data_IF_306342862065
#
_entry.id   IF_306342862065
#
_cell.length_a   1.000
_cell.length_b   1.000
_cell.length_c   1.000
_cell.angle_alpha   90.00
_cell.angle_beta   90.00
_cell.angle_gamma   90.00
#
_symmetry.space_group_name_H-M   'P 1'
#
loop_
_entity.id
_entity.type
_entity.pdbx_description
1 polymer ?
#
# COMPACT_ATOMS: atom_id res chain seq x y z
N UNK A 1 12.66 -19.91 6.04
CA UNK A 1 12.53 -18.15 6.41
C UNK A 1 11.78 -17.48 6.01
N UNK A 2 10.61 -16.93 5.83
CA UNK A 2 9.56 -15.79 4.84
C UNK A 2 10.42 -14.71 4.75
N UNK A 3 10.40 -14.29 3.50
CA UNK A 3 11.37 -13.10 2.95
C UNK A 3 10.42 -11.88 3.90
N UNK A 4 11.30 -11.06 3.92
CA UNK A 4 10.35 -9.92 4.54
C UNK A 4 8.86 -9.45 3.61
N UNK A 5 9.15 -9.71 2.26
CA UNK A 5 7.56 -8.94 1.32
C UNK A 5 6.45 -10.44 1.91
N UNK A 6 7.00 -11.34 2.50
CA UNK A 6 5.87 -12.47 2.87
C UNK A 6 5.33 -11.96 4.17
N UNK A 7 6.58 -11.25 5.00
CA UNK A 7 6.13 -11.31 6.24
C UNK A 7 4.69 -9.80 6.49
N UNK A 8 5.37 -9.24 5.23
CA UNK A 8 4.43 -7.94 5.15
C UNK A 8 3.40 -8.20 4.72
N UNK A 9 2.86 -9.14 3.01
CA UNK A 9 1.90 -9.43 2.75
C UNK A 9 0.89 -10.16 4.00
N UNK A 10 1.56 -11.52 4.97
CA UNK A 10 0.34 -11.66 5.99
C UNK A 10 0.38 -10.91 6.70
N UNK A 11 0.88 -9.38 7.17
CA UNK A 11 0.51 -8.86 8.08
C UNK A 11 -0.95 -7.65 7.40
N UNK A 12 -0.30 -7.03 6.07
CA UNK A 12 -1.62 -6.65 5.30
C UNK A 12 -3.09 -6.96 5.61
N UNK A 13 -2.55 -8.47 4.77
CA UNK A 13 -4.05 -9.60 4.88
C UNK A 13 -4.16 -10.32 5.92
N UNK A 14 -4.13 -9.69 7.56
CA UNK A 14 -4.50 -10.21 8.04
C UNK A 14 -5.68 -9.02 8.55
N UNK A 15 -6.78 -9.38 9.15
CA UNK A 15 -7.79 -8.61 9.58
C UNK A 15 -7.30 -7.74 10.92
N UNK A 16 -7.59 -6.41 10.77
CA UNK A 16 -7.19 -5.71 12.06
C UNK A 16 -8.91 -5.84 12.88
N UNK A 17 -8.11 -6.44 14.39
CA UNK A 17 -9.33 -6.46 15.37
C UNK A 17 -10.48 -5.20 15.60
N UNK A 18 -9.92 -4.23 15.22
CA UNK A 18 -10.80 -2.94 15.10
C UNK A 18 -11.65 -2.82 13.85
N UNK A 19 -11.78 -3.03 13.30
CA UNK A 19 -12.04 -3.39 11.52
C UNK A 19 -11.31 -1.80 11.26
N UNK A 20 -10.32 -1.42 11.54
CA UNK A 20 -9.40 -0.20 10.87
C UNK A 20 -8.70 -0.93 9.66
N UNK A 21 -8.10 0.06 8.86
CA UNK A 21 -7.27 -0.53 7.66
C UNK A 21 -6.03 -0.63 8.15
N UNK A 22 -5.33 -1.13 7.76
CA UNK A 22 -3.89 -1.28 8.23
C UNK A 22 -3.89 -0.18 6.76
N UNK A 23 -2.40 0.43 7.56
CA UNK A 23 -1.47 1.65 6.57
C UNK A 23 -0.04 1.06 6.24
N UNK A 24 0.31 1.22 4.77
CA UNK A 24 1.51 0.26 4.27
C UNK A 24 2.19 1.81 3.52
N UNK A 25 3.71 2.59 3.96
CA UNK A 25 4.20 3.42 3.29
C UNK A 25 4.64 3.17 2.93
N UNK A 26 5.09 3.28 1.06
CA UNK A 26 6.45 2.63 0.30
C UNK A 26 6.76 3.99 -0.41
N UNK A 27 8.09 4.08 0.18
CA UNK A 27 9.03 4.70 -0.73
C UNK A 27 10.07 4.14 -1.33
N UNK A 28 9.66 4.48 -3.01
CA UNK A 28 9.81 4.25 -4.15
C UNK A 28 10.86 4.64 -4.63
N UNK A 29 11.95 3.69 -5.15
CA UNK A 29 13.28 4.52 -5.54
C UNK A 29 13.27 4.45 -7.04
N UNK A 30 13.31 5.52 -8.15
CA UNK A 30 12.95 5.44 -9.74
C UNK A 30 13.02 4.26 -10.07
N UNK A 31 14.64 3.86 -9.86
CA UNK A 31 15.12 2.52 -11.29
C UNK A 31 14.10 1.31 -10.83
N UNK A 32 12.93 1.17 -10.40
CA UNK A 32 12.17 0.29 -10.62
C UNK A 32 12.07 -0.28 -11.89
N UNK A 33 12.50 -1.11 -12.88
CA UNK A 33 11.77 -1.83 -13.62
C UNK A 33 10.55 -2.26 -13.59
N UNK A 34 9.84 -2.30 -14.05
CA UNK A 34 7.88 -2.69 -14.11
C UNK A 34 7.59 -2.73 -12.57
N UNK A 35 7.31 -1.36 -12.58
CA UNK A 35 6.30 -0.84 -11.41
C UNK A 35 4.76 -0.96 -12.06
N UNK A 36 4.69 -0.88 -13.23
CA UNK A 36 3.05 -1.46 -14.14
C UNK A 36 2.88 -2.53 -13.93
N UNK A 37 4.24 -3.70 -14.15
CA UNK A 37 4.15 -4.70 -13.83
C UNK A 37 3.70 -5.60 -12.72
N UNK A 38 4.41 -4.86 -11.39
CA UNK A 38 3.39 -5.12 -9.87
C UNK A 38 2.23 -4.49 -9.74
N UNK A 39 1.76 -3.13 -10.65
CA UNK A 39 0.35 -2.92 -10.72
C UNK A 39 -0.70 -3.97 -11.43
N UNK A 40 -0.19 -4.47 -12.16
CA UNK A 40 -1.01 -5.42 -13.23
C UNK A 40 -1.35 -6.58 -12.36
N UNK A 41 -0.09 -6.88 -11.68
CA UNK A 41 0.21 -8.21 -10.79
C UNK A 41 -0.85 -7.95 -9.54
N UNK A 42 -1.11 -6.91 -8.88
CA UNK A 42 -1.45 -6.64 -7.79
C UNK A 42 -3.34 -6.27 -8.20
N UNK A 43 -3.58 -5.83 -9.62
CA UNK A 43 -5.07 -6.32 -9.95
C UNK A 43 -5.34 -7.59 -10.43
N UNK A 44 -4.78 -8.36 -10.33
CA UNK A 44 -5.12 -9.78 -10.88
C UNK A 44 -5.01 -10.13 -9.19
N UNK A 45 -4.44 -9.84 -8.51
CA UNK A 45 -4.14 -10.52 -7.37
C UNK A 45 -5.85 -10.45 -6.72
N UNK A 46 -6.00 -8.60 -6.58
CA UNK A 46 -7.40 -8.79 -5.81
C UNK A 46 -8.42 -9.28 -6.61
N UNK A 47 -8.31 -9.08 -7.92
CA UNK A 47 -9.76 -9.71 -8.46
C UNK A 47 -10.19 -11.40 -8.41
N UNK A 48 -8.65 -12.06 -8.00
CA UNK A 48 -8.54 -13.78 -7.43
C UNK A 48 -9.19 -13.50 -6.26
N UNK A 49 -9.01 -12.47 -5.09
CA UNK A 49 -8.93 -12.91 -3.99
C UNK A 49 -10.61 -13.11 -3.68
N UNK A 50 -10.66 -14.13 -2.68
CA UNK A 50 -11.30 -14.91 -2.03
C UNK A 50 -12.05 -14.69 -0.58
N UNK A 51 -11.20 -13.88 0.35
CA UNK A 51 -11.37 -13.14 1.32
C UNK A 51 -11.03 -11.61 1.46
N UNK A 52 -11.77 -10.98 2.22
CA UNK A 52 -11.79 -9.52 2.06
C UNK A 52 -10.86 -9.14 3.55
N UNK A 53 -9.97 -7.95 2.83
CA UNK A 53 -9.22 -7.83 3.90
C UNK A 53 -8.84 -5.99 3.54
N UNK A 54 -9.01 -5.00 4.45
CA UNK A 54 -8.90 -3.57 4.53
C UNK A 54 -7.40 -2.89 4.48
N UNK A 55 -7.03 -2.18 3.70
CA UNK A 55 -5.63 -1.27 4.00
C UNK A 55 -5.75 -0.37 2.77
N UNK A 56 -4.83 1.09 3.29
CA UNK A 56 -4.54 1.67 2.25
C UNK A 56 -2.70 1.66 2.49
N UNK A 57 -2.55 2.12 1.42
CA UNK A 57 -0.77 2.06 0.78
C UNK A 57 -0.44 3.45 0.73
N UNK A 58 0.38 3.76 0.84
CA UNK A 58 0.83 5.21 0.78
C UNK A 58 1.79 5.09 0.08
N UNK A 59 2.08 5.61 -1.60
CA UNK A 59 3.18 5.42 -2.90
C UNK A 59 3.48 7.21 -2.86
N UNK A 60 4.77 6.94 -2.28
CA UNK A 60 6.07 7.89 -2.56
C UNK A 60 7.13 7.66 -3.79
N UNK A 61 7.20 8.64 -4.58
CA UNK A 61 7.76 8.37 -5.68
C UNK A 61 9.01 9.75 -5.74
N UNK A 62 10.16 9.20 -5.60
CA UNK A 62 10.86 10.55 -6.34
C UNK A 62 10.74 10.73 -7.61
N UNK A 63 9.69 12.64 -7.93
CA UNK A 63 9.07 12.70 -9.28
C UNK A 63 9.68 13.15 -10.79
N UNK A 64 11.31 12.56 -10.34
CA UNK A 64 11.43 13.25 -11.49
C UNK A 64 11.65 12.55 -12.94
N UNK A 65 10.67 11.51 -12.95
CA UNK A 65 10.34 11.03 -14.44
C UNK A 65 8.77 10.23 -14.95
N UNK A 66 7.95 10.54 -13.52
CA UNK A 66 6.58 9.85 -13.99
C UNK A 66 5.36 10.17 -13.46
N UNK A 67 5.28 11.67 -13.49
CA UNK A 67 4.01 12.37 -13.78
C UNK A 67 2.98 12.20 -14.68
N UNK A 68 3.35 11.19 -15.86
CA UNK A 68 2.53 11.55 -16.55
C UNK A 68 2.31 9.63 -17.46
N UNK A 69 2.77 8.50 -16.39
CA UNK A 69 2.93 6.97 -16.88
C UNK A 69 1.89 6.48 -15.98
N UNK A 70 1.01 6.91 -14.77
CA UNK A 70 0.58 6.06 -13.79
C UNK A 70 -0.76 6.50 -14.18
N UNK A 71 -2.08 5.68 -14.27
CA UNK A 71 -3.07 5.95 -14.88
C UNK A 71 -3.81 5.70 -13.08
N UNK A 72 -4.62 6.65 -12.57
CA UNK A 72 -5.72 6.04 -11.82
C UNK A 72 -6.58 5.01 -11.83
N UNK A 73 -7.40 3.94 -10.90
CA UNK A 73 -8.08 3.19 -11.41
C UNK A 73 -9.25 3.11 -10.62
N UNK A 74 -10.26 1.98 -10.50
CA UNK A 74 -11.19 1.75 -9.36
C UNK A 74 -11.56 0.53 -9.97
N UNK A 75 -11.38 -0.62 -9.53
CA UNK A 75 -11.64 -2.30 -9.40
C UNK A 75 -12.50 -2.45 -8.45
N UNK A 76 -13.68 -3.24 -8.62
CA UNK A 76 -14.36 -4.04 -7.62
C UNK A 76 -14.25 -5.89 -8.01
N UNK A 77 -14.52 -6.27 -6.98
CA UNK A 77 -14.24 -7.33 -6.56
C UNK A 77 -15.94 -7.79 -5.51
N UNK A 78 -16.71 -8.32 -6.28
CA UNK A 78 -17.95 -8.61 -5.85
C UNK A 78 -18.43 -9.90 -5.48
N UNK A 79 -17.05 -10.59 -5.29
CA UNK A 79 -17.18 -11.60 -4.37
C UNK A 79 -16.66 -11.58 -2.74
N UNK A 80 -16.25 -10.36 -2.80
CA UNK A 80 -15.18 -10.17 -1.49
C UNK A 80 -16.65 -9.12 -1.34
N UNK A 81 -17.26 -8.38 -1.75
CA UNK A 81 -18.13 -7.11 -1.62
C UNK A 81 -16.92 -5.75 -1.40
N UNK A 82 -15.85 -5.88 -1.97
CA UNK A 82 -15.05 -4.80 -1.46
C UNK A 82 -14.35 -4.04 -2.88
N UNK A 83 -13.37 -2.68 -2.83
CA UNK A 83 -13.40 -2.18 -4.21
C UNK A 83 -11.49 -1.62 -3.73
N UNK A 84 -11.21 -2.01 -4.82
CA UNK A 84 -9.64 -1.22 -4.61
C UNK A 84 -9.26 -0.36 -6.03
N UNK A 85 -8.65 1.09 -5.16
CA UNK A 85 -8.36 2.26 -6.07
C UNK A 85 -7.36 2.82 -5.96
N UNK A 86 -6.82 2.92 -7.20
CA UNK A 86 -5.53 3.72 -6.71
C UNK A 86 -5.57 4.84 -7.65
N UNK A 87 -5.57 6.23 -6.64
CA UNK A 87 -5.86 7.70 -6.61
C UNK A 87 -4.84 8.70 -6.93
N UNK A 88 -4.64 9.64 -7.27
CA UNK A 88 -3.54 10.16 -7.30
C UNK A 88 -3.91 11.67 -5.85
N UNK A 89 -2.69 11.86 -5.33
CA UNK A 89 -3.12 12.90 -4.35
C UNK A 89 -3.11 14.09 -4.57
N UNK A 90 -3.11 15.12 -4.03
CA UNK A 90 -3.19 16.98 -4.07
C UNK A 90 -1.85 16.87 -4.05
N UNK A 91 -1.14 16.24 -2.91
CA UNK A 91 0.08 15.87 -2.69
C UNK A 91 0.91 15.78 -4.04
N UNK A 92 2.08 16.31 -4.25
CA UNK A 92 2.68 16.09 -5.76
C UNK A 92 3.38 14.82 -5.77
N UNK A 93 3.49 13.83 -4.83
CA UNK A 93 4.52 13.38 -5.06
C UNK A 93 4.21 11.61 -4.52
N UNK A 94 2.68 11.72 -3.89
CA UNK A 94 2.34 10.14 -4.00
C UNK A 94 1.02 9.73 -4.40
N UNK A 95 0.61 8.68 -4.59
CA UNK A 95 -0.84 8.01 -4.58
C UNK A 95 -1.51 6.99 -3.22
N UNK A 96 -2.36 6.98 -3.44
CA UNK A 96 -3.04 6.14 -2.39
C UNK A 96 -3.40 4.80 -3.10
N UNK A 97 -3.70 3.50 -2.96
CA UNK A 97 -3.34 2.43 -3.18
C UNK A 97 -4.82 1.89 -2.14
N UNK A 98 -5.77 1.81 -1.84
CA UNK A 98 -7.06 1.96 -1.25
C UNK A 98 -8.08 0.25 -1.46
N UNK A 99 -7.28 -0.59 -0.34
CA UNK A 99 -8.57 -1.57 -0.73
C UNK A 99 -9.76 -1.57 0.48
N UNK A 100 -11.14 -1.55 0.04
CA UNK A 100 -11.92 -1.25 1.20
C UNK A 100 -13.18 -2.27 0.77
N UNK A 101 -14.31 -2.04 1.71
CA UNK A 101 -15.82 -2.90 1.46
C UNK A 101 -16.28 -1.69 0.33
N UNK A 102 -17.19 -2.30 0.26
CA UNK A 102 -17.62 -1.16 -1.13
C UNK A 102 -18.81 -0.60 -0.20
N UNK A 103 -19.75 -1.06 0.95
CA UNK A 103 -20.50 -0.32 1.58
C UNK A 103 -20.06 0.35 2.52
N UNK A 104 -18.73 1.32 2.20
CA UNK A 104 -17.97 1.97 3.27
C UNK A 104 -18.79 3.88 3.97
N UNK A 105 -17.93 3.63 5.05
CA UNK A 105 -18.88 5.22 5.36
C UNK A 105 -17.38 5.98 4.57
N UNK A 106 -17.79 6.63 3.79
CA UNK A 106 -17.51 7.57 2.85
C UNK A 106 -16.50 8.41 3.51
N UNK A 107 -17.00 9.04 4.90
CA UNK A 107 -16.49 10.66 5.45
C UNK A 107 -15.49 9.86 6.67
N UNK A 108 -15.97 8.54 7.06
CA UNK A 108 -14.82 7.91 7.60
C UNK A 108 -13.34 7.33 6.81
N UNK A 109 -13.93 7.22 5.93
CA UNK A 109 -12.99 6.59 4.95
C UNK A 109 -11.62 7.45 4.48
N UNK A 110 -12.19 8.84 3.82
CA UNK A 110 -11.38 10.16 3.57
C UNK A 110 -10.81 10.52 5.12
N UNK A 111 -11.31 10.62 6.00
CA UNK A 111 -10.80 10.83 7.05
C UNK A 111 -9.10 9.92 7.10
N UNK A 112 -9.48 8.51 7.24
CA UNK A 112 -8.43 7.48 7.27
C UNK A 112 -7.57 7.98 5.98
N UNK A 113 -8.04 8.14 4.92
CA UNK A 113 -6.88 8.01 3.44
C UNK A 113 -6.08 9.72 3.93
N UNK A 114 -6.50 10.76 4.51
CA UNK A 114 -6.22 12.37 4.63
C UNK A 114 -5.04 11.69 5.69
N UNK A 115 -5.63 11.01 6.60
CA UNK A 115 -4.44 10.57 7.75
C UNK A 115 -3.50 9.89 7.76
N UNK A 116 -3.41 8.96 6.45
CA UNK A 116 -2.38 7.88 6.30
C UNK A 116 -1.34 8.78 5.03
N UNK A 117 -2.03 10.01 4.88
CA UNK A 117 -0.78 10.63 3.96
C UNK A 117 -0.08 11.41 4.73
N UNK A 118 -0.62 12.20 6.10
CA UNK A 118 -0.02 12.71 7.13
C UNK A 118 0.69 11.47 7.78
N UNK A 119 1.90 12.70 8.55
CA UNK A 119 2.24 12.45 9.63
C UNK A 119 2.04 12.25 10.85
N UNK A 120 0.53 12.97 11.23
CA UNK A 120 0.25 13.14 12.20
C UNK A 120 -0.92 11.60 12.21
N UNK A 121 -0.54 10.81 12.95
CA UNK A 121 -1.48 10.12 13.97
C UNK A 121 -2.48 8.90 12.96
N UNK A 122 -1.65 7.83 12.50
CA UNK A 122 -2.43 6.43 13.13
C UNK A 122 -1.57 6.04 13.99
N UNK A 123 -2.53 5.29 14.34
CA UNK A 123 -1.98 4.47 16.01
C UNK A 123 -0.84 3.52 14.80
N UNK A 124 0.71 3.97 15.36
CA UNK A 124 1.56 3.13 14.64
C UNK A 124 1.85 1.71 14.81
N UNK A 125 1.57 1.05 15.84
CA UNK A 125 0.84 -0.32 15.73
C UNK A 125 0.14 -0.57 14.48
N UNK A 126 -0.48 0.17 13.58
CA UNK A 126 -1.48 -0.33 12.62
C UNK A 126 -0.41 0.39 11.32
N UNK A 127 0.70 0.80 11.13
CA UNK A 127 1.41 0.98 10.06
C UNK A 127 2.92 0.34 10.15
N UNK A 128 3.29 0.09 8.72
CA UNK A 128 4.53 -0.75 8.58
C UNK A 128 4.99 0.55 7.35
N UNK A 129 6.08 0.99 7.50
CA UNK A 129 6.88 2.43 6.56
C UNK A 129 7.82 1.19 5.90
N UNK A 130 8.01 1.02 4.73
CA UNK A 130 8.92 0.31 3.52
C UNK A 130 9.60 1.22 2.96
N UNK A 131 11.04 1.13 2.85
CA UNK A 131 11.88 1.84 2.13
C UNK A 131 12.31 0.76 1.49
N UNK A 132 12.53 1.02 -0.33
CA UNK A 132 12.69 -0.33 -1.67
C UNK A 132 13.81 0.24 -2.15
N UNK A 133 15.13 0.54 -1.96
CA UNK A 133 16.14 0.77 -2.49
C UNK A 133 16.93 -0.09 -3.14
N UNK A 134 17.77 0.45 -4.43
CA UNK A 134 18.66 -0.23 -5.50
C UNK A 134 19.75 -0.73 -4.48
N UNK A 135 20.29 -0.37 -3.32
CA UNK A 135 21.50 -0.71 -3.33
C UNK A 135 21.99 -2.44 -2.84
N UNK A 136 21.06 -3.39 -3.01
CA UNK A 136 21.45 -4.74 -2.21
C UNK A 136 19.87 -5.74 -3.51
N UNK A 137 20.45 -5.54 -4.51
CA UNK A 137 20.04 -6.98 -5.58
C UNK A 137 20.41 -7.83 -5.04
N UNK A 138 20.25 -9.31 -4.45
CA UNK A 138 20.62 -10.15 -3.83
C UNK A 138 20.29 -10.99 -5.27
N UNK A 139 20.84 -11.64 -6.19
CA UNK A 139 20.96 -12.72 -7.11
C UNK A 139 20.01 -13.15 -7.48
N UNK A 140 18.20 -12.97 -6.87
CA UNK A 140 17.33 -13.96 -7.54
C UNK A 140 16.37 -13.03 -7.63
N UNK A 141 16.19 -12.10 -8.13
CA UNK A 141 14.90 -10.64 -8.18
C UNK A 141 14.08 -11.01 -6.47
N UNK A 142 14.87 -10.95 -5.55
CA UNK A 142 14.17 -11.05 -4.49
C UNK A 142 14.76 -9.12 -3.52
N UNK A 143 13.57 -8.33 -3.66
CA UNK A 143 14.14 -7.17 -3.23
C UNK A 143 14.09 -7.48 -1.80
N UNK A 144 15.48 -6.16 -1.26
CA UNK A 144 15.50 -6.15 0.19
C UNK A 144 14.96 -5.20 0.63
N UNK A 145 13.68 -5.11 1.48
CA UNK A 145 12.91 -4.17 1.65
C UNK A 145 13.84 -3.87 3.53
N UNK A 146 13.94 -3.08 3.79
CA UNK A 146 14.34 -2.56 5.10
C UNK A 146 12.71 -2.29 5.35
N UNK A 147 12.19 -2.83 6.42
CA UNK A 147 11.01 -2.59 7.55
C UNK A 147 11.69 -1.56 8.51
N UNK A 148 10.85 -0.33 8.38
CA UNK A 148 11.31 0.29 9.44
C UNK A 148 9.68 0.17 10.69
N UNK A 149 10.18 -0.93 11.77
CA UNK A 149 8.71 -0.38 13.02
C UNK A 149 9.11 1.03 13.83
N UNK A 150 8.22 2.01 13.27
CA UNK A 150 8.06 3.11 14.76
C UNK A 150 7.86 2.08 15.86
N UNK A 151 8.59 1.81 16.92
CA UNK A 151 8.41 1.64 18.23
C UNK A 151 9.11 2.60 19.38
N UNK A 152 8.45 3.47 19.21
CA UNK A 152 8.65 4.65 20.09
C UNK A 152 8.07 4.25 21.61
N UNK A 153 9.10 4.29 22.81
CA UNK A 153 8.22 4.25 24.09
C UNK A 153 7.42 5.18 24.30
N UNK A 154 6.52 4.71 25.49
CA UNK A 154 5.49 5.93 26.01
C UNK A 154 6.22 6.91 26.53
#
# INVERSE_FOLDING_TARGET
MASEGQAVAKWLFTPHPNNVPKVLKCWLDINYGNWLLKIAAFKVAFSNASSPVNFIGVLWFSLSYFSGTVVPFDLINELTREQLALKRTDESDCFLLVRSPIARDKSKWTKWEKEAIGWEFIDQRNQIDIQIDNEHEIGDGLLKAMIYKNDQPK
#
